data_IF_936243023546
#
_entry.id   IF_936243023546
#
_cell.length_a   1.000
_cell.length_b   1.000
_cell.length_c   1.000
_cell.angle_alpha   90.00
_cell.angle_beta   90.00
_cell.angle_gamma   90.00
#
_symmetry.space_group_name_H-M   'P 1'
#
loop_
_entity.id
_entity.type
_entity.pdbx_description
1 polymer ?
#
# COMPACT_ATOMS: atom_id res chain seq x y z
N UNK A 1 34.70 20.31 -34.01
CA UNK A 1 33.46 19.08 -34.89
C UNK A 1 33.87 18.50 -34.26
N UNK A 2 32.15 18.53 -33.13
CA UNK A 2 31.70 17.57 -32.89
C UNK A 2 30.29 17.54 -32.92
N UNK A 3 29.72 16.48 -33.53
CA UNK A 3 28.29 16.10 -33.76
C UNK A 3 27.61 15.16 -32.14
N UNK A 4 26.35 16.12 -32.51
CA UNK A 4 25.63 15.54 -31.55
C UNK A 4 23.89 15.21 -31.89
N UNK A 5 24.17 14.72 -33.25
CA UNK A 5 22.71 14.54 -33.87
C UNK A 5 21.80 13.35 -33.15
N UNK A 6 22.17 13.40 -31.74
CA UNK A 6 21.67 12.13 -30.60
C UNK A 6 20.40 11.39 -31.07
N UNK A 7 20.36 10.04 -31.58
CA UNK A 7 18.90 9.76 -32.04
C UNK A 7 17.93 9.75 -30.55
N UNK A 8 18.81 10.03 -29.11
CA UNK A 8 18.20 9.44 -27.82
C UNK A 8 17.49 10.88 -27.38
N UNK A 9 17.22 11.84 -28.20
CA UNK A 9 16.17 12.94 -27.82
C UNK A 9 14.72 12.42 -28.57
N UNK A 10 14.10 12.69 -27.30
CA UNK A 10 11.79 11.83 -27.29
C UNK A 10 11.65 13.75 -27.62
N UNK A 11 10.46 13.50 -28.35
CA UNK A 11 9.89 14.71 -28.33
C UNK A 11 8.56 14.41 -27.30
N UNK A 12 7.95 15.28 -26.22
CA UNK A 12 6.87 14.71 -25.32
C UNK A 12 5.87 15.79 -25.84
N UNK A 13 4.65 16.19 -24.80
CA UNK A 13 4.02 17.14 -24.88
C UNK A 13 3.75 17.44 -23.49
N UNK A 14 3.71 18.06 -22.63
CA UNK A 14 3.47 18.46 -21.16
C UNK A 14 1.86 18.67 -21.00
N UNK A 15 1.45 17.70 -20.61
CA UNK A 15 -0.28 18.01 -20.46
C UNK A 15 -0.95 18.80 -19.41
N UNK A 16 0.22 19.21 -18.84
CA UNK A 16 -0.12 19.78 -17.27
C UNK A 16 0.02 21.44 -17.45
N UNK A 17 1.26 21.65 -18.31
CA UNK A 17 1.12 23.28 -19.41
C UNK A 17 0.67 23.49 -20.70
N UNK A 18 0.71 22.39 -21.51
CA UNK A 18 -0.05 22.38 -22.51
C UNK A 18 0.71 23.21 -23.89
N UNK A 19 2.01 22.38 -23.21
CA UNK A 19 3.40 22.80 -23.63
C UNK A 19 4.30 21.53 -25.09
N UNK A 20 4.68 21.83 -25.86
CA UNK A 20 6.02 21.11 -26.38
C UNK A 20 6.97 20.64 -25.31
N UNK A 21 7.46 19.95 -24.97
CA UNK A 21 8.71 20.05 -24.24
C UNK A 21 9.59 18.63 -25.01
N UNK A 22 11.22 19.57 -25.37
CA UNK A 22 12.17 18.14 -25.60
C UNK A 22 12.97 17.28 -24.80
N UNK A 23 13.06 16.42 -24.26
CA UNK A 23 14.23 15.56 -23.29
C UNK A 23 15.05 14.75 -23.86
N UNK A 24 16.14 15.01 -23.54
CA UNK A 24 17.13 13.71 -23.63
C UNK A 24 17.11 12.51 -22.76
N UNK A 25 16.40 11.11 -23.33
CA UNK A 25 16.24 10.23 -22.45
C UNK A 25 16.30 8.78 -23.41
N UNK A 26 17.72 8.21 -23.48
CA UNK A 26 17.95 7.06 -24.18
C UNK A 26 16.74 6.00 -23.91
N UNK A 27 16.38 6.24 -22.65
CA UNK A 27 14.94 5.02 -22.21
C UNK A 27 13.76 5.14 -22.83
N UNK A 28 13.50 6.55 -22.94
CA UNK A 28 12.22 6.42 -23.84
C UNK A 28 12.35 6.35 -25.22
N UNK A 29 13.82 6.71 -25.54
CA UNK A 29 14.12 6.61 -26.91
C UNK A 29 13.80 5.51 -27.51
N UNK A 30 13.94 4.09 -26.74
CA UNK A 30 14.03 2.72 -27.46
C UNK A 30 12.52 2.22 -26.83
N UNK A 31 11.89 2.37 -25.72
CA UNK A 31 11.05 2.06 -25.10
C UNK A 31 9.36 2.67 -24.95
N UNK A 32 9.38 3.95 -25.40
CA UNK A 32 8.11 4.66 -25.32
C UNK A 32 7.44 4.71 -27.20
N UNK A 33 6.48 4.55 -27.07
CA UNK A 33 5.89 4.85 -28.28
C UNK A 33 5.07 6.05 -28.01
N UNK A 34 4.02 6.28 -29.31
CA UNK A 34 3.12 7.35 -29.78
C UNK A 34 2.01 7.16 -28.67
N UNK A 35 1.60 8.24 -27.90
CA UNK A 35 0.40 7.93 -27.26
C UNK A 35 0.76 6.98 -25.86
N UNK A 36 1.98 6.74 -24.95
CA UNK A 36 2.21 6.73 -23.71
C UNK A 36 2.17 8.36 -23.14
N UNK A 37 2.15 7.71 -22.02
CA UNK A 37 1.82 8.87 -21.41
C UNK A 37 3.31 8.63 -19.76
N UNK A 38 4.15 9.64 -20.10
CA UNK A 38 4.98 9.61 -19.49
C UNK A 38 5.02 10.11 -17.57
N UNK A 39 5.10 9.65 -16.65
CA UNK A 39 5.46 10.25 -15.27
C UNK A 39 7.11 10.72 -15.29
N UNK A 40 7.69 11.98 -14.62
CA UNK A 40 8.69 11.33 -14.17
C UNK A 40 9.40 13.04 -13.98
N UNK A 41 10.43 13.08 -13.19
CA UNK A 41 10.95 14.60 -12.69
C UNK A 41 11.87 14.75 -13.78
N UNK A 42 11.56 15.88 -14.32
CA UNK A 42 12.30 16.93 -15.50
C UNK A 42 13.74 17.54 -14.68
N UNK A 43 15.11 17.56 -15.21
CA UNK A 43 15.88 18.14 -14.82
C UNK A 43 16.93 19.11 -15.62
N UNK A 44 17.03 19.74 -15.57
CA UNK A 44 17.73 21.21 -16.26
C UNK A 44 19.30 20.72 -15.93
N UNK A 45 20.07 20.17 -16.75
CA UNK A 45 21.74 20.29 -17.22
C UNK A 45 22.33 21.21 -17.98
N UNK A 46 22.53 22.52 -17.57
CA UNK A 46 22.64 23.86 -18.50
C UNK A 46 21.61 23.89 -19.45
N UNK A 47 21.92 23.66 -20.86
CA UNK A 47 21.32 23.72 -22.02
C UNK A 47 20.09 22.11 -22.63
N UNK A 48 20.72 21.44 -21.55
CA UNK A 48 19.90 20.14 -21.75
C UNK A 48 18.92 19.55 -20.72
N UNK A 49 17.66 19.17 -21.31
CA UNK A 49 16.87 18.64 -20.62
C UNK A 49 16.72 17.32 -20.02
N UNK A 50 16.98 16.96 -19.10
CA UNK A 50 17.11 15.46 -18.96
C UNK A 50 15.51 15.18 -18.20
N UNK A 51 15.14 13.51 -18.11
CA UNK A 51 14.28 12.75 -17.30
C UNK A 51 15.17 12.58 -16.27
N UNK A 52 14.71 12.18 -15.14
CA UNK A 52 15.24 11.37 -13.98
C UNK A 52 14.81 9.79 -14.25
N UNK A 53 15.91 9.00 -13.80
CA UNK A 53 16.05 7.96 -14.36
C UNK A 53 14.85 6.54 -13.97
N UNK A 54 13.54 7.46 -12.43
CA UNK A 54 12.52 6.79 -12.33
C UNK A 54 11.21 7.72 -12.73
N UNK A 55 11.55 8.30 -14.08
CA UNK A 55 10.66 8.13 -15.37
C UNK A 55 9.74 6.75 -15.51
N UNK A 56 8.32 6.40 -15.14
CA UNK A 56 7.00 5.36 -15.64
C UNK A 56 6.56 5.79 -17.00
N UNK A 57 6.82 4.27 -17.38
CA UNK A 57 6.04 4.72 -19.07
C UNK A 57 4.49 4.39 -18.43
N UNK A 58 2.99 4.44 -19.19
CA UNK A 58 1.90 4.54 -18.36
C UNK A 58 0.89 4.62 -19.94
N UNK A 59 -0.05 3.74 -19.64
CA UNK A 59 -0.99 3.72 -21.12
C UNK A 59 -1.34 5.13 -20.78
N UNK A 60 -2.47 5.42 -22.26
CA UNK A 60 -2.89 6.71 -22.56
C UNK A 60 -4.39 6.80 -21.71
N UNK A 61 -4.76 5.78 -21.68
CA UNK A 61 -6.21 5.64 -20.44
C UNK A 61 -5.75 6.39 -19.63
N UNK A 62 -4.34 6.09 -18.41
CA UNK A 62 -4.57 6.95 -17.65
C UNK A 62 -4.23 8.51 -17.63
N UNK A 63 -4.33 9.42 -19.00
CA UNK A 63 -4.13 10.65 -19.50
C UNK A 63 -5.21 11.78 -18.30
N UNK A 64 -6.57 11.00 -18.69
CA UNK A 64 -7.21 11.77 -18.35
C UNK A 64 -7.32 12.00 -16.77
N UNK A 65 -7.82 10.32 -16.29
CA UNK A 65 -7.65 10.54 -14.82
C UNK A 65 -6.51 10.97 -13.60
N UNK A 66 -5.78 10.78 -14.17
CA UNK A 66 -3.86 11.44 -13.35
C UNK A 66 -4.18 13.15 -13.33
N UNK A 67 -4.45 13.39 -15.30
CA UNK A 67 -4.08 15.20 -15.33
C UNK A 67 -5.22 15.53 -14.23
N UNK A 68 -6.70 15.09 -14.07
CA UNK A 68 -7.75 15.64 -12.84
C UNK A 68 -7.55 15.65 -11.88
N UNK A 69 -6.93 14.53 -11.44
CA UNK A 69 -6.53 14.42 -10.32
C UNK A 69 -5.58 15.63 -9.80
N UNK A 70 -3.96 15.50 -10.51
CA UNK A 70 -3.51 16.74 -10.41
C UNK A 70 -3.33 17.92 -10.31
N UNK A 71 -4.29 18.50 -11.35
CA UNK A 71 -5.15 19.53 -11.59
C UNK A 71 -5.65 19.99 -10.87
N UNK A 72 -6.94 19.02 -9.86
CA UNK A 72 -7.77 19.32 -8.50
C UNK A 72 -6.63 19.51 -7.29
N UNK A 73 -5.69 18.65 -7.07
CA UNK A 73 -4.95 19.06 -6.18
C UNK A 73 -4.02 20.41 -5.99
N UNK A 74 -3.52 20.51 -7.81
CA UNK A 74 -2.83 22.05 -7.61
C UNK A 74 -3.82 23.05 -7.41
N UNK A 75 -5.02 22.91 -7.78
CA UNK A 75 -6.15 23.94 -7.82
C UNK A 75 -6.30 24.39 -5.78
N UNK A 76 -6.39 23.37 -5.35
CA UNK A 76 -6.50 23.15 -3.56
C UNK A 76 -5.57 23.25 -3.21
N UNK A 77 -4.15 22.96 -3.63
CA UNK A 77 -2.88 23.86 -2.98
C UNK A 77 -2.79 25.52 -3.20
N UNK A 78 -3.24 25.96 -4.27
CA UNK A 78 -3.05 27.35 -4.56
C UNK A 78 -4.35 28.46 -3.70
N UNK A 79 -4.97 27.63 -3.16
CA UNK A 79 -5.86 28.30 -1.99
C UNK A 79 -5.58 28.79 -0.99
N UNK A 80 -4.36 27.61 -0.60
CA UNK A 80 -3.40 28.29 0.31
C UNK A 80 -2.35 28.92 0.33
N UNK A 81 -1.90 28.50 -1.09
CA UNK A 81 -0.17 29.19 -1.18
C UNK A 81 -0.72 30.21 -2.57
N UNK A 82 -1.46 31.02 -2.62
CA UNK A 82 -1.80 31.88 -3.34
C UNK A 82 -0.27 32.61 -4.75
N UNK A 83 -0.04 32.76 -5.37
CA UNK A 83 1.14 32.59 -6.43
C UNK A 83 1.87 31.87 -7.09
N UNK A 84 1.38 30.21 -5.93
CA UNK A 84 2.50 29.02 -6.69
C UNK A 84 2.41 28.60 -8.03
N UNK A 85 3.73 28.37 -8.68
CA UNK A 85 3.91 28.16 -9.82
C UNK A 85 4.00 26.48 -10.18
N UNK A 86 3.31 25.75 -11.62
CA UNK A 86 3.75 24.46 -11.03
C UNK A 86 5.18 23.93 -11.24
N UNK A 87 6.47 24.60 -11.25
CA UNK A 87 7.26 24.53 -10.66
C UNK A 87 7.38 23.47 -9.48
N UNK A 88 6.95 25.20 -8.28
CA UNK A 88 7.18 25.39 -6.91
C UNK A 88 5.91 23.81 -6.41
N UNK A 89 5.04 23.80 -7.20
CA UNK A 89 3.84 23.29 -6.76
C UNK A 89 4.14 21.64 -6.87
N UNK A 90 4.67 20.96 -7.67
CA UNK A 90 5.70 20.05 -8.50
C UNK A 90 6.64 19.20 -7.76
N UNK A 91 7.53 20.34 -7.16
CA UNK A 91 8.56 20.23 -6.73
C UNK A 91 8.51 19.48 -5.39
N UNK A 92 7.43 20.35 -4.37
CA UNK A 92 6.79 19.35 -2.95
C UNK A 92 6.07 18.51 -3.33
N UNK A 93 5.44 18.21 -4.09
CA UNK A 93 3.88 17.64 -4.69
C UNK A 93 4.27 16.76 -5.57
N UNK A 94 5.32 16.01 -6.24
CA UNK A 94 6.03 14.92 -6.90
C UNK A 94 5.24 13.55 -6.70
N UNK A 95 5.35 13.49 -5.31
CA UNK A 95 4.70 12.03 -4.85
C UNK A 95 2.91 11.76 -5.20
N UNK A 96 2.14 12.67 -5.64
CA UNK A 96 1.26 12.77 -5.93
C UNK A 96 0.81 11.59 -7.03
N UNK A 97 1.63 11.45 -8.20
CA UNK A 97 1.19 10.44 -9.33
C UNK A 97 1.90 8.93 -8.67
N UNK A 98 2.45 8.53 -7.89
CA UNK A 98 2.59 7.79 -7.04
C UNK A 98 1.56 7.60 -6.21
N UNK A 99 0.97 8.19 -5.67
CA UNK A 99 -0.27 8.54 -4.32
C UNK A 99 -1.39 8.18 -5.27
N UNK A 100 -1.62 8.76 -6.68
CA UNK A 100 -3.08 8.23 -7.74
C UNK A 100 -2.47 6.86 -8.10
N UNK A 101 -1.59 6.12 -8.87
CA UNK A 101 -1.28 5.18 -9.10
C UNK A 101 -1.48 4.21 -7.72
N UNK A 102 -1.49 4.25 -6.64
CA UNK A 102 -1.64 3.76 -5.42
C UNK A 102 -3.10 3.64 -4.63
N UNK A 103 -3.82 4.47 -5.33
CA UNK A 103 -5.42 5.26 -4.81
C UNK A 103 -6.46 4.14 -5.48
N UNK A 104 -7.59 4.01 -4.96
CA UNK A 104 -8.50 3.53 -5.55
C UNK A 104 -8.84 4.11 -6.87
N UNK A 105 -8.98 5.30 -6.93
CA UNK A 105 -9.30 6.04 -8.22
C UNK A 105 -8.55 5.44 -9.53
N UNK A 106 -7.37 4.75 -9.24
CA UNK A 106 -6.54 4.43 -10.31
C UNK A 106 -6.69 2.43 -10.24
N UNK A 107 -7.87 2.03 -9.48
CA UNK A 107 -8.45 1.08 -9.50
C UNK A 107 -8.98 0.07 -10.60
N UNK A 108 -9.55 0.64 -11.74
CA UNK A 108 -10.24 0.54 -12.56
C UNK A 108 -9.28 0.47 -13.91
N UNK A 109 -8.11 1.24 -13.53
CA UNK A 109 -6.58 1.28 -14.83
C UNK A 109 -5.74 0.00 -14.59
N UNK A 110 -5.75 -0.51 -13.69
CA UNK A 110 -4.84 -1.41 -12.60
C UNK A 110 -4.82 -2.56 -13.98
N UNK A 111 -5.73 -3.22 -14.55
CA UNK A 111 -5.51 -3.90 -15.38
C UNK A 111 -4.64 -3.65 -16.81
N UNK A 112 -4.58 -2.57 -16.65
CA UNK A 112 -3.63 -2.47 -18.33
C UNK A 112 -1.88 -1.82 -17.46
N UNK A 113 -1.79 -2.76 -16.57
CA UNK A 113 -0.50 -2.46 -16.10
C UNK A 113 -0.08 -3.59 -15.45
N UNK A 114 1.42 -4.10 -14.80
CA UNK A 114 1.75 -5.21 -14.53
C UNK A 114 2.02 -6.20 -15.58
N UNK A 115 1.93 -7.29 -15.02
CA UNK A 115 2.11 -8.82 -15.59
C UNK A 115 1.55 -8.79 -17.02
N UNK A 116 2.40 -9.31 -18.23
CA UNK A 116 1.83 -9.59 -19.12
C UNK A 116 1.89 -8.04 -19.81
N UNK A 117 2.15 -7.10 -18.85
CA UNK A 117 2.14 -6.01 -20.19
C UNK A 117 3.25 -5.31 -20.13
N UNK A 118 3.56 -4.38 -21.05
CA UNK A 118 4.73 -3.63 -20.99
C UNK A 118 5.30 -2.45 -19.81
N UNK A 119 3.92 -2.62 -18.98
CA UNK A 119 4.07 -1.09 -18.29
C UNK A 119 4.36 -1.67 -16.95
N UNK A 120 4.74 -0.76 -16.00
CA UNK A 120 5.24 -1.36 -14.84
C UNK A 120 4.14 -0.71 -13.56
N UNK A 121 3.71 -1.83 -13.34
CA UNK A 121 3.24 -1.58 -11.72
C UNK A 121 3.55 -1.32 -10.73
N UNK A 122 3.52 -0.10 -10.04
CA UNK A 122 4.18 0.80 -8.60
C UNK A 122 3.28 -0.17 -7.47
N UNK A 123 2.29 -0.62 -7.60
CA UNK A 123 1.92 -1.28 -6.92
C UNK A 123 2.14 -2.76 -5.88
N UNK A 124 2.65 -3.05 -7.03
CA UNK A 124 3.03 -5.00 -6.95
C UNK A 124 3.33 -5.31 -6.12
N UNK A 125 4.30 -4.88 -5.76
CA UNK A 125 5.18 -4.94 -4.33
C UNK A 125 4.65 -4.89 -2.96
N UNK A 126 3.59 -3.89 -3.13
CA UNK A 126 2.61 -3.68 -1.82
C UNK A 126 1.94 -4.62 -1.31
N UNK A 127 1.21 -4.85 -2.63
CA UNK A 127 0.51 -5.80 -2.65
C UNK A 127 0.49 -7.21 -2.34
N UNK A 128 1.75 -7.62 -2.85
CA UNK A 128 2.19 -8.76 -2.58
C UNK A 128 2.82 -8.85 -0.46
N UNK A 129 2.81 -7.85 -0.60
CA UNK A 129 3.04 -7.55 1.69
C UNK A 129 1.43 -7.66 1.88
N UNK A 130 0.55 -7.21 1.59
CA UNK A 130 -0.55 -7.14 2.12
C UNK A 130 -1.34 -8.31 2.04
N UNK A 131 -1.04 -9.25 0.79
CA UNK A 131 -1.61 -10.59 0.61
C UNK A 131 -0.67 -11.49 1.71
N UNK A 132 0.59 -11.24 1.79
CA UNK A 132 1.63 -12.19 2.63
C UNK A 132 1.20 -11.47 4.55
N UNK A 133 0.92 -10.36 4.69
CA UNK A 133 0.29 -9.96 6.36
C UNK A 133 -0.80 -10.56 6.38
N UNK A 134 -1.67 -10.68 5.52
CA UNK A 134 -3.41 -11.14 5.50
C UNK A 134 -3.13 -12.99 5.66
N UNK A 135 -2.42 -13.37 4.91
CA UNK A 135 -2.24 -15.08 5.12
C UNK A 135 -1.72 -14.88 6.76
N UNK A 136 -0.65 -14.39 7.34
CA UNK A 136 -0.05 -14.65 8.56
C UNK A 136 -1.23 -14.35 9.55
N UNK A 137 -1.86 -13.35 9.42
CA UNK A 137 -3.25 -13.06 10.30
C UNK A 137 -4.17 -13.61 10.45
N UNK A 138 -4.56 -14.07 8.89
CA UNK A 138 -5.83 -15.21 9.21
C UNK A 138 -5.00 -16.95 9.40
N UNK A 139 -3.54 -17.12 9.70
CA UNK A 139 -3.18 -18.33 10.41
C UNK A 139 -3.05 -18.54 11.77
N UNK A 140 -2.66 -16.63 12.64
CA UNK A 140 -2.52 -16.86 13.92
C UNK A 140 -3.93 -16.65 14.32
N UNK A 141 -5.20 -16.42 13.74
CA UNK A 141 -6.51 -16.38 14.17
C UNK A 141 -6.88 -18.24 14.03
N UNK A 142 -6.45 -18.79 12.88
CA UNK A 142 -6.73 -20.34 13.05
C UNK A 142 -5.99 -20.99 14.02
N UNK A 143 -5.03 -21.08 14.32
CA UNK A 143 -4.36 -21.04 15.54
C UNK A 143 -4.75 -20.83 16.88
N UNK A 144 -5.27 -19.20 17.42
CA UNK A 144 -6.07 -18.83 17.97
C UNK A 144 -6.98 -19.48 18.39
N UNK A 145 -8.03 -19.95 17.41
CA UNK A 145 -9.29 -20.80 17.42
C UNK A 145 -9.35 -22.22 17.99
N UNK A 146 -8.43 -22.76 17.19
CA UNK A 146 -7.69 -24.02 17.65
C UNK A 146 -7.28 -24.16 19.46
N UNK A 147 -6.34 -23.42 19.75
CA UNK A 147 -6.47 -23.36 21.01
C UNK A 147 -7.09 -22.96 21.92
N UNK A 148 -8.52 -22.15 21.45
CA UNK A 148 -9.45 -21.86 22.34
C UNK A 148 -10.01 -23.12 21.92
N UNK A 149 -10.75 -23.79 21.22
CA UNK A 149 -11.23 -24.68 21.43
C UNK A 149 -10.51 -26.02 21.93
N UNK A 150 -9.08 -26.37 22.20
CA UNK A 150 -8.45 -27.26 22.62
C UNK A 150 -8.75 -26.71 24.57
N UNK A 151 -8.80 -25.83 24.64
CA UNK A 151 -8.76 -25.45 25.77
C UNK A 151 -10.25 -25.79 26.45
N UNK A 152 -11.13 -24.90 25.72
CA UNK A 152 -12.46 -25.55 25.90
C UNK A 152 -13.43 -26.90 26.31
N UNK A 153 -12.06 -27.84 25.36
CA UNK A 153 -12.21 -28.85 25.35
C UNK A 153 -11.67 -29.92 26.82
N UNK A 154 -10.66 -28.96 27.37
CA UNK A 154 -10.25 -29.82 29.02
C UNK A 154 -11.10 -29.16 29.82
N UNK A 155 -11.94 -29.72 30.45
CA UNK A 155 -12.57 -29.29 32.02
C UNK A 155 -11.47 -30.14 32.71
N UNK A 156 -10.74 -29.15 33.55
CA UNK A 156 -10.35 -29.08 35.00
C UNK A 156 -11.50 -29.61 35.52
N UNK A 157 -11.38 -30.76 36.23
CA UNK A 157 -11.82 -31.13 37.93
C UNK A 157 -11.49 -30.83 38.31
N UNK A 158 -12.35 -30.50 40.05
CA UNK A 158 -11.74 -29.62 41.57
C UNK A 158 -10.85 -30.44 41.86
N UNK A 159 -10.03 -31.63 41.49
CA UNK A 159 -9.34 -32.25 41.96
C UNK A 159 -7.78 -31.95 40.97
N UNK A 160 -7.53 -30.79 39.89
CA UNK A 160 -6.61 -30.68 39.24
C UNK A 160 -6.63 -31.88 38.24
N UNK A 161 -7.07 -32.92 37.99
CA UNK A 161 -6.54 -33.94 36.71
C UNK A 161 -7.80 -33.94 35.76
N UNK A 162 -6.66 -33.59 34.66
CA UNK A 162 -7.60 -33.51 32.98
C UNK A 162 -7.67 -35.18 32.87
N UNK A 163 -9.17 -35.23 32.36
CA UNK A 163 -9.26 -36.45 31.90
C UNK A 163 -10.22 -36.31 30.27
N UNK A 164 -9.12 -36.76 29.83
CA UNK A 164 -9.85 -36.75 28.08
C UNK A 164 -11.07 -37.96 28.07
N UNK A 165 -12.01 -37.62 27.48
CA UNK A 165 -13.58 -38.20 26.69
C UNK A 165 -14.37 -38.68 28.03
N UNK A 166 -14.43 -38.39 29.69
CA UNK A 166 -15.75 -38.86 29.98
C UNK A 166 -16.68 -38.51 29.70
N UNK A 167 -17.84 -39.56 29.82
CA UNK A 167 -18.88 -39.32 30.22
C UNK A 167 -19.89 -37.94 30.81
N UNK A 168 -21.04 -37.58 30.83
CA UNK A 168 -21.32 -36.34 31.46
C UNK A 168 -21.85 -37.22 32.60
N UNK A 169 -21.28 -36.89 33.86
CA UNK A 169 -21.39 -37.75 35.24
C UNK A 169 -23.36 -36.71 35.25
N UNK A 170 -23.61 -37.50 35.54
CA UNK A 170 -25.39 -37.63 35.87
C UNK A 170 -25.01 -37.45 37.39
N UNK A 171 -26.23 -36.12 37.27
CA UNK A 171 -26.48 -36.22 38.86
C UNK A 171 -27.01 -36.80 39.70
N UNK A 172 -26.42 -37.21 41.29
CA UNK A 172 -27.53 -37.44 42.20
C UNK A 172 -27.67 -36.53 43.47
N UNK A 173 -28.77 -36.64 43.71
CA UNK A 173 -29.12 -35.39 44.47
C UNK A 173 -28.69 -34.69 45.37
N UNK A 174 -29.02 -33.36 45.80
CA UNK A 174 -29.09 -32.12 46.91
C UNK A 174 -28.92 -33.10 48.45
N UNK A 175 -28.02 -32.54 49.33
CA UNK A 175 -27.93 -32.74 50.26
C UNK A 175 -26.78 -31.86 51.12
N UNK A 176 -27.37 -30.91 51.82
CA UNK A 176 -26.76 -29.92 52.81
C UNK A 176 -25.65 -30.61 53.65
N UNK A 177 -24.42 -29.89 53.61
CA UNK A 177 -23.68 -29.34 55.21
C UNK A 177 -22.64 -28.76 54.87
N UNK A 178 -22.43 -27.58 54.91
CA UNK A 178 -21.37 -27.19 55.58
C UNK A 178 -19.75 -27.45 56.08
N UNK A 179 -18.75 -26.90 55.02
CA UNK A 179 -17.49 -26.38 55.77
C UNK A 179 -16.68 -25.23 54.23
N UNK A 180 -16.65 -24.04 54.81
CA UNK A 180 -16.09 -23.11 53.92
C UNK A 180 -15.08 -23.28 54.47
N UNK A 181 -13.79 -23.92 53.69
CA UNK A 181 -12.11 -23.81 53.99
C UNK A 181 -11.48 -22.07 53.46
N UNK A 182 -11.03 -21.25 53.79
CA UNK A 182 -10.47 -20.13 53.51
C UNK A 182 -9.32 -19.85 52.37
N UNK A 183 -9.89 -19.84 51.39
CA UNK A 183 -8.53 -19.67 49.92
C UNK A 183 -7.88 -18.73 50.81
N UNK A 184 -6.74 -18.54 50.56
CA UNK A 184 -5.59 -17.95 50.06
C UNK A 184 -5.54 -17.09 49.35
N UNK A 185 -5.27 -16.04 49.70
CA UNK A 185 -5.64 -14.10 49.08
C UNK A 185 -4.13 -14.27 48.17
N UNK A 186 -3.88 -14.74 47.65
CA UNK A 186 -2.13 -14.09 47.20
C UNK A 186 -2.27 -12.76 46.56
N UNK A 187 -1.45 -12.04 47.31
CA UNK A 187 -1.63 -10.57 46.43
C UNK A 187 -0.76 -10.63 45.89
N UNK A 188 -1.20 -10.01 44.80
CA UNK A 188 -0.24 -9.87 43.17
C UNK A 188 0.44 -8.11 43.57
N UNK A 189 1.65 -7.51 43.88
CA UNK A 189 2.44 -6.99 43.81
C UNK A 189 2.18 -5.66 42.56
N UNK A 190 1.30 -4.25 42.72
CA UNK A 190 1.83 -3.54 41.73
C UNK A 190 0.49 -3.34 40.86
N UNK A 191 -0.83 -3.23 41.59
CA UNK A 191 -2.26 -2.94 41.06
C UNK A 191 -2.80 -2.48 42.50
N UNK A 192 -2.52 -1.19 43.00
CA UNK A 192 -3.75 -0.12 43.60
C UNK A 192 -2.63 1.01 44.08
N UNK A 193 -2.85 2.30 43.45
CA UNK A 193 -2.18 3.29 43.67
C UNK A 193 -0.44 3.21 43.03
#
# INVERSE_FOLDING_TARGET
>A
TLSLDSPEQVSLFDLLRQEPLEVYSPMLAHHARVGDLVVGRRVQLSETCLLAAMASLLPAEYEQPLGDYVRNAERLYREEHYQTTWDAFLRTNGHLFNAFMLSSRAEGLRSLIGAGTRYRDPAEARDRLRARNAELQAEAQRQERQAEQTRRGVRQTSSGLIVPGAPEPTAPPSGDDQNQTPRPRILLPGRDL
#
